data_IF_936630472623
#
_entry.id   IF_936630472623
#
_cell.length_a   1.000
_cell.length_b   1.000
_cell.length_c   1.000
_cell.angle_alpha   90.00
_cell.angle_beta   90.00
_cell.angle_gamma   90.00
#
_symmetry.space_group_name_H-M   'P 1'
#
loop_
_entity.id
_entity.type
_entity.pdbx_description
1 polymer ?
#
# COMPACT_ATOMS: atom_id res chain seq x y z
N UNK A 1 -16.14 -28.83 -9.23
CA UNK A 1 -17.06 -27.67 -8.74
C UNK A 1 -16.55 -26.65 -9.37
N UNK A 2 -17.86 -25.74 -8.41
CA UNK A 2 -17.97 -24.17 -8.99
C UNK A 2 -18.70 -23.80 -7.56
N UNK A 3 -17.51 -22.64 -7.42
CA UNK A 3 -17.65 -21.56 -6.31
C UNK A 3 -18.13 -20.09 -6.85
N UNK A 4 -18.74 -19.67 -5.98
CA UNK A 4 -19.45 -17.94 -6.77
C UNK A 4 -19.33 -17.19 -5.29
N UNK A 5 -18.16 -16.33 -5.53
CA UNK A 5 -18.20 -15.39 -4.08
C UNK A 5 -17.32 -14.47 -4.65
N UNK A 6 -18.03 -13.21 -4.01
CA UNK A 6 -16.83 -11.99 -4.38
C UNK A 6 -15.58 -12.21 -3.38
N UNK A 7 -15.46 -13.07 -1.85
CA UNK A 7 -14.04 -13.58 -1.68
C UNK A 7 -13.89 -14.77 -0.53
N UNK A 8 -12.70 -15.26 -1.34
CA UNK A 8 -12.57 -16.18 -0.65
C UNK A 8 -11.12 -16.25 0.15
N UNK A 9 -10.92 -16.62 1.45
CA UNK A 9 -9.78 -16.25 1.76
C UNK A 9 -9.11 -17.41 2.49
N UNK A 10 -8.44 -18.22 1.92
CA UNK A 10 -7.76 -19.74 2.77
C UNK A 10 -6.63 -19.28 3.56
N UNK A 11 -6.76 -20.15 4.44
CA UNK A 11 -5.48 -19.79 5.81
C UNK A 11 -5.40 -21.19 6.64
N UNK A 12 -4.73 -21.28 6.23
CA UNK A 12 -4.02 -23.07 5.79
C UNK A 12 -5.35 -24.25 5.15
N UNK A 13 -6.25 -23.24 4.14
CA UNK A 13 -7.35 -23.92 3.83
C UNK A 13 -6.88 -24.39 2.38
N UNK A 14 -8.09 -25.54 2.31
CA UNK A 14 -7.76 -26.47 0.57
C UNK A 14 -9.09 -26.50 0.27
N UNK A 15 -8.55 -26.57 -1.40
CA UNK A 15 -10.02 -26.63 -1.97
C UNK A 15 -9.56 -27.76 -3.24
N UNK A 16 -9.66 -29.02 -3.19
CA UNK A 16 -9.59 -30.01 -4.30
C UNK A 16 -9.95 -30.76 -5.10
N UNK A 17 -9.68 -30.98 -5.67
CA UNK A 17 -10.54 -31.78 -7.31
C UNK A 17 -10.06 -32.65 -7.63
N UNK A 18 -8.87 -33.00 -6.94
CA UNK A 18 -7.68 -33.82 -7.67
C UNK A 18 -8.27 -35.31 -7.67
N UNK A 19 -7.61 -36.10 -8.78
CA UNK A 19 -7.97 -37.69 -8.75
C UNK A 19 -6.68 -38.81 -8.74
N UNK A 20 -6.76 -39.74 -9.03
CA UNK A 20 -5.99 -40.75 -8.99
C UNK A 20 -6.06 -41.80 -9.90
N UNK A 21 -7.07 -41.42 -10.65
CA UNK A 21 -7.94 -42.36 -11.95
C UNK A 21 -8.68 -41.88 -12.89
N UNK A 22 -8.21 -41.63 -14.48
CA UNK A 22 -9.55 -41.05 -15.33
C UNK A 22 -8.69 -39.49 -15.35
N UNK A 23 -9.68 -38.93 -15.75
CA UNK A 23 -9.62 -37.43 -15.70
C UNK A 23 -9.87 -36.85 -14.67
N UNK A 24 -8.85 -35.94 -14.64
CA UNK A 24 -8.53 -34.61 -13.09
C UNK A 24 -10.15 -33.76 -13.47
N UNK A 25 -10.52 -33.45 -11.84
CA UNK A 25 -11.44 -32.89 -11.34
C UNK A 25 -11.80 -31.40 -11.70
N UNK A 26 -12.39 -30.40 -12.12
CA UNK A 26 -12.55 -28.87 -12.53
C UNK A 26 -12.99 -28.03 -11.38
N UNK A 27 -11.94 -27.40 -11.19
CA UNK A 27 -12.26 -26.25 -10.24
C UNK A 27 -12.79 -24.88 -10.61
N UNK A 28 -13.48 -24.20 -10.52
CA UNK A 28 -14.41 -22.63 -10.98
C UNK A 28 -14.71 -22.19 -9.58
N UNK A 29 -13.52 -20.88 -9.59
CA UNK A 29 -13.96 -19.97 -9.04
C UNK A 29 -14.58 -18.56 -9.64
N UNK A 30 -15.24 -18.04 -9.43
CA UNK A 30 -15.76 -17.13 -9.89
C UNK A 30 -16.45 -15.96 -9.20
N UNK A 31 -16.39 -14.36 -9.86
CA UNK A 31 -16.95 -13.24 -9.74
C UNK A 31 -16.06 -12.39 -8.35
N UNK A 32 -14.42 -13.20 -8.22
CA UNK A 32 -14.24 -12.50 -7.16
C UNK A 32 -13.61 -11.02 -7.24
N UNK A 33 -13.36 -10.25 -5.85
CA UNK A 33 -12.55 -9.46 -5.89
C UNK A 33 -11.62 -9.77 -5.28
N UNK A 34 -11.72 -10.34 -4.51
CA UNK A 34 -9.90 -11.13 -3.53
C UNK A 34 -10.29 -12.68 -3.38
N UNK A 35 -8.86 -13.32 -3.95
CA UNK A 35 -8.64 -14.70 -3.66
C UNK A 35 -7.42 -14.29 -2.52
N UNK A 36 -7.37 -14.60 -1.49
CA UNK A 36 -6.37 -14.37 -0.96
C UNK A 36 -5.61 -15.86 -0.05
N UNK A 37 -4.86 -16.20 -0.08
CA UNK A 37 -4.26 -17.48 -0.29
C UNK A 37 -2.64 -17.23 1.38
N UNK A 38 -3.20 -17.86 2.46
CA UNK A 38 -1.92 -17.96 3.70
C UNK A 38 -2.17 -18.96 4.15
N UNK A 39 -0.59 -18.91 4.78
CA UNK A 39 -0.59 -19.96 5.70
C UNK A 39 -0.31 -21.52 4.96
N UNK A 40 0.35 -21.81 3.78
CA UNK A 40 0.11 -23.21 2.97
C UNK A 40 -1.11 -24.09 2.64
N UNK A 41 -2.57 -22.15 2.46
CA UNK A 41 -3.21 -22.92 1.43
C UNK A 41 -3.00 -23.71 0.18
N UNK A 42 -3.93 -24.49 -0.23
CA UNK A 42 -3.86 -25.28 -1.56
C UNK A 42 -4.91 -24.92 -2.42
N UNK A 43 -5.09 -25.45 -3.60
CA UNK A 43 -6.33 -25.26 -4.45
C UNK A 43 -5.28 -26.27 -5.57
N UNK A 44 -6.18 -27.39 -5.21
CA UNK A 44 -5.55 -28.56 -6.31
C UNK A 44 -6.46 -29.47 -7.32
N UNK A 45 -6.24 -29.37 -8.40
CA UNK A 45 -6.89 -30.38 -9.33
C UNK A 45 -5.75 -31.47 -9.53
N UNK A 46 -5.03 -31.82 -8.64
CA UNK A 46 -3.63 -32.75 -9.40
C UNK A 46 -4.16 -33.89 -9.63
N UNK A 47 -3.76 -34.72 -10.21
CA UNK A 47 -3.25 -36.12 -10.62
C UNK A 47 -2.77 -36.86 -10.72
N UNK A 48 -2.93 -37.89 -9.78
CA UNK A 48 -1.73 -38.67 -9.26
C UNK A 48 -2.10 -40.42 -10.21
N UNK A 49 -1.10 -41.46 -10.05
CA UNK A 49 -0.97 -42.49 -11.02
C UNK A 49 -1.19 -41.77 -12.49
N UNK A 50 -1.60 -43.04 -13.01
CA UNK A 50 -1.58 -42.67 -14.93
C UNK A 50 -2.92 -41.64 -15.29
N UNK A 51 -3.26 -40.73 -14.00
CA UNK A 51 -4.62 -39.98 -14.25
C UNK A 51 -4.06 -38.28 -14.86
N UNK A 52 -4.84 -37.52 -15.61
CA UNK A 52 -4.84 -36.27 -16.21
C UNK A 52 -4.91 -35.57 -15.14
N UNK A 53 -4.36 -34.25 -14.84
CA UNK A 53 -4.10 -33.29 -13.97
C UNK A 53 -5.76 -32.31 -14.93
N UNK A 54 -6.39 -31.91 -13.60
CA UNK A 54 -7.72 -31.01 -13.92
C UNK A 54 -7.60 -30.01 -14.30
N UNK A 55 -8.52 -28.99 -14.26
CA UNK A 55 -8.79 -27.87 -14.85
C UNK A 55 -8.95 -27.09 -14.07
N UNK A 56 -7.90 -25.61 -13.05
CA UNK A 56 -8.32 -24.75 -12.18
C UNK A 56 -9.21 -23.37 -13.19
N UNK A 57 -9.84 -22.91 -13.03
CA UNK A 57 -10.35 -21.51 -13.72
C UNK A 57 -10.57 -20.30 -12.34
N UNK A 58 -9.84 -19.82 -12.48
CA UNK A 58 -10.16 -18.28 -11.47
C UNK A 58 -10.12 -17.17 -12.07
N UNK A 59 -11.75 -16.70 -12.22
CA UNK A 59 -12.17 -15.78 -12.77
C UNK A 59 -12.33 -14.44 -11.22
N UNK A 60 -10.90 -13.28 -10.94
CA UNK A 60 -11.10 -12.33 -10.67
C UNK A 60 -10.88 -10.99 -11.25
N UNK A 61 -11.28 -10.81 -12.58
CA UNK A 61 -11.40 -9.77 -13.55
C UNK A 61 -11.38 -8.45 -12.88
N UNK A 62 -12.25 -8.27 -11.91
CA UNK A 62 -12.15 -6.72 -11.32
C UNK A 62 -11.49 -6.89 -10.15
N UNK A 63 -11.05 -7.72 -9.67
CA UNK A 63 -10.28 -7.77 -8.17
C UNK A 63 -8.66 -8.72 -8.45
N UNK A 64 -8.24 -9.03 -7.24
CA UNK A 64 -7.02 -9.34 -6.67
C UNK A 64 -6.50 -11.08 -6.55
N UNK A 65 -5.45 -11.37 -7.06
CA UNK A 65 -5.22 -12.49 -5.89
C UNK A 65 -3.60 -12.31 -5.30
N UNK A 66 -3.78 -12.99 -4.01
CA UNK A 66 -2.79 -12.73 -3.29
C UNK A 66 -2.28 -13.65 -2.34
N UNK A 67 -1.00 -14.14 -2.63
CA UNK A 67 -0.40 -15.12 -1.78
C UNK A 67 0.23 -14.24 -1.07
N UNK A 68 0.52 -14.74 0.68
CA UNK A 68 1.27 -13.84 1.69
C UNK A 68 2.37 -14.41 1.14
N UNK A 69 3.82 -13.76 1.11
CA UNK A 69 5.14 -13.95 1.44
C UNK A 69 5.52 -15.18 2.02
N UNK A 70 6.17 -15.97 1.33
CA UNK A 70 7.14 -17.39 2.08
C UNK A 70 5.73 -18.24 2.87
N UNK A 71 4.98 -18.06 2.49
CA UNK A 71 3.84 -18.88 3.20
C UNK A 71 3.07 -20.04 2.40
N UNK A 72 3.83 -20.38 1.68
CA UNK A 72 3.74 -21.82 0.54
C UNK A 72 2.36 -22.04 0.02
N UNK A 73 1.51 -21.31 -0.25
CA UNK A 73 0.48 -21.15 -0.89
C UNK A 73 0.05 -21.74 -2.37
N UNK A 74 -0.45 -22.51 -2.49
CA UNK A 74 -0.27 -23.55 -4.50
C UNK A 74 -1.76 -23.02 -4.98
N UNK A 75 -1.57 -22.96 -6.32
CA UNK A 75 -2.34 -23.75 -7.28
C UNK A 75 -2.00 -24.61 -7.52
N UNK A 76 -2.66 -25.88 -8.28
CA UNK A 76 -2.11 -26.64 -8.56
C UNK A 76 -2.89 -27.51 -9.58
N UNK A 77 -2.17 -28.13 -10.74
CA UNK A 77 -2.95 -28.90 -11.57
C UNK A 77 -1.81 -29.94 -12.01
N UNK A 78 -1.01 -30.31 -11.39
CA UNK A 78 -0.02 -31.17 -12.02
C UNK A 78 -0.20 -32.60 -12.20
N UNK A 79 0.50 -33.67 -12.60
CA UNK A 79 -0.13 -35.14 -12.42
C UNK A 79 1.06 -35.77 -12.53
N UNK A 80 1.44 -36.66 -11.94
CA UNK A 80 2.01 -38.14 -12.26
C UNK A 80 2.86 -38.10 -13.52
N UNK A 81 2.11 -39.37 -14.07
CA UNK A 81 2.47 -40.33 -14.87
C UNK A 81 1.36 -39.73 -16.13
N UNK A 82 -0.22 -39.20 -15.81
CA UNK A 82 -0.53 -38.33 -16.72
C UNK A 82 -0.20 -37.53 -17.15
N UNK A 83 -1.21 -36.30 -18.01
CA UNK A 83 -0.67 -35.15 -18.46
C UNK A 83 -1.18 -34.12 -17.52
N UNK A 84 -0.60 -33.07 -17.47
CA UNK A 84 -0.42 -32.23 -16.64
C UNK A 84 -1.68 -31.51 -16.85
N UNK A 85 -2.67 -30.51 -16.26
CA UNK A 85 -3.91 -30.20 -16.35
C UNK A 85 -3.61 -28.38 -17.00
N UNK A 86 -4.36 -27.55 -16.65
CA UNK A 86 -4.98 -25.97 -17.23
C UNK A 86 -5.23 -25.64 -15.93
N UNK A 87 -4.51 -24.09 -16.09
CA UNK A 87 -5.23 -23.45 -14.98
C UNK A 87 -5.16 -22.34 -15.88
N UNK A 88 -6.24 -21.37 -15.55
CA UNK A 88 -6.19 -20.26 -16.03
C UNK A 88 -7.27 -19.48 -15.62
N UNK A 89 -5.91 -17.98 -15.14
CA UNK A 89 -6.56 -17.54 -14.01
C UNK A 89 -6.29 -15.84 -15.02
N UNK A 90 -8.03 -15.35 -14.49
CA UNK A 90 -8.20 -13.76 -15.12
C UNK A 90 -8.04 -13.01 -13.71
N UNK A 91 -7.39 -11.96 -13.31
CA UNK A 91 -7.30 -10.97 -12.63
C UNK A 91 -6.72 -9.59 -12.80
N UNK A 92 -7.13 -8.97 -11.66
CA UNK A 92 -6.92 -7.04 -11.98
C UNK A 92 -4.64 -6.96 -12.20
N UNK A 93 -4.32 -7.96 -10.62
CA UNK A 93 -3.21 -8.08 -10.68
C UNK A 93 -2.70 -9.94 -9.36
N UNK A 94 -1.61 -10.30 -10.04
CA UNK A 94 -1.65 -11.26 -9.12
C UNK A 94 -0.63 -11.40 -8.61
N UNK A 95 -0.41 -11.27 -7.04
CA UNK A 95 0.74 -10.77 -5.90
C UNK A 95 1.18 -12.11 -4.84
N UNK A 96 2.38 -12.25 -4.95
CA UNK A 96 3.20 -13.44 -4.19
C UNK A 96 3.19 -14.85 -4.63
N UNK A 97 2.80 -14.78 -5.75
CA UNK A 97 2.93 -16.16 -6.48
C UNK A 97 3.39 -16.15 -8.02
N UNK A 98 4.84 -17.36 -7.70
CA UNK A 98 5.08 -17.67 -9.11
C UNK A 98 4.58 -18.52 -9.92
N UNK A 99 4.12 -18.80 -11.30
CA UNK A 99 4.30 -19.39 -11.94
C UNK A 99 5.92 -20.61 -12.48
N UNK A 100 5.31 -21.38 -11.97
CA UNK A 100 6.60 -22.47 -12.15
C UNK A 100 6.64 -23.47 -13.25
N UNK A 101 6.97 -23.53 -14.30
CA UNK A 101 7.50 -24.59 -15.46
C UNK A 101 8.11 -25.94 -15.08
N UNK A 102 8.54 -25.96 -13.84
CA UNK A 102 9.15 -27.39 -13.14
C UNK A 102 8.40 -27.87 -12.25
N UNK A 103 8.64 -28.93 -11.59
CA UNK A 103 7.81 -29.86 -10.58
C UNK A 103 8.51 -28.32 -9.26
N UNK A 104 7.29 -28.87 -8.44
CA UNK A 104 7.62 -27.79 -7.24
C UNK A 104 9.15 -28.32 -6.32
N UNK A 105 9.83 -27.25 -5.97
CA UNK A 105 10.78 -27.75 -5.31
C UNK A 105 10.66 -26.98 -4.22
N UNK A 106 10.69 -28.25 -3.13
CA UNK A 106 9.68 -27.43 -1.97
C UNK A 106 10.75 -26.46 -1.00
N UNK A 107 10.66 -25.36 -1.40
CA UNK A 107 10.67 -24.23 -0.68
C UNK A 107 9.65 -23.47 -0.20
N UNK A 108 9.38 -22.09 0.47
CA UNK A 108 8.46 -21.56 1.07
C UNK A 108 7.80 -20.85 0.18
N UNK A 109 7.53 -21.08 -1.65
CA UNK A 109 6.95 -19.98 -1.65
C UNK A 109 6.13 -20.52 -2.93
N UNK A 110 4.90 -19.17 -2.55
CA UNK A 110 3.89 -19.72 -2.97
C UNK A 110 3.37 -19.87 -4.44
N UNK A 111 3.13 -21.17 -5.19
CA UNK A 111 3.44 -21.38 -6.65
C UNK A 111 2.32 -21.79 -7.63
N UNK A 112 2.19 -21.17 -9.16
CA UNK A 112 1.36 -21.88 -9.83
C UNK A 112 1.53 -23.21 -10.86
N UNK A 113 0.92 -23.86 -10.64
CA UNK A 113 2.12 -25.14 -11.37
C UNK A 113 0.96 -26.19 -12.12
N UNK A 114 1.11 -26.64 -13.48
CA UNK A 114 0.33 -27.25 -13.87
C UNK A 114 1.34 -28.63 -14.45
N UNK A 115 2.51 -28.69 -14.03
CA UNK A 115 3.46 -30.14 -14.90
C UNK A 115 3.42 -31.29 -14.40
N UNK A 116 3.94 -32.30 -15.08
CA UNK A 116 3.82 -33.60 -15.04
C UNK A 116 5.60 -34.15 -15.09
N UNK A 117 5.24 -35.39 -14.03
CA UNK A 117 6.93 -36.07 -14.15
C UNK A 117 6.92 -36.53 -14.99
N UNK A 118 6.31 -37.80 -15.77
CA UNK A 118 6.00 -38.17 -16.93
C UNK A 118 5.18 -38.33 -18.07
N UNK A 119 4.59 -37.33 -18.26
CA UNK A 119 3.65 -37.08 -19.23
C UNK A 119 3.98 -35.88 -19.56
N UNK A 120 3.22 -35.25 -20.58
CA UNK A 120 3.11 -33.58 -21.09
C UNK A 120 2.91 -32.39 -19.71
N UNK A 121 3.65 -31.32 -19.71
CA UNK A 121 3.15 -30.48 -19.04
C UNK A 121 1.69 -29.56 -19.53
N UNK A 122 1.03 -29.74 -18.86
CA UNK A 122 -0.66 -29.07 -19.13
C UNK A 122 -0.02 -27.03 -18.98
N UNK A 123 -0.84 -26.27 -19.56
CA UNK A 123 -1.02 -25.04 -19.29
C UNK A 123 -1.28 -24.07 -18.49
N UNK A 124 -0.57 -23.01 -18.05
CA UNK A 124 -0.96 -22.14 -16.68
C UNK A 124 -0.58 -20.49 -18.07
N UNK A 125 -2.43 -20.19 -18.00
CA UNK A 125 -2.35 -18.61 -18.93
C UNK A 125 -3.06 -17.95 -17.29
N UNK A 126 -1.98 -17.07 -17.58
CA UNK A 126 -2.62 -15.33 -16.67
C UNK A 126 -2.51 -14.11 -17.43
N UNK A 127 -4.44 -13.97 -17.29
CA UNK A 127 -4.62 -12.93 -17.85
C UNK A 127 -5.01 -11.75 -16.87
N UNK A 128 -4.14 -11.03 -16.90
CA UNK A 128 -3.66 -9.71 -15.94
C UNK A 128 -3.20 -8.50 -16.66
N UNK A 129 -4.25 -7.48 -16.79
CA UNK A 129 -4.24 -6.16 -17.63
C UNK A 129 -2.52 -5.68 -17.81
N UNK A 130 -1.94 -5.38 -19.00
CA UNK A 130 -0.39 -5.02 -18.93
C UNK A 130 -0.32 -3.16 -18.29
N UNK A 131 0.02 -3.55 -16.87
CA UNK A 131 0.50 -2.27 -17.05
C UNK A 131 1.59 -1.55 -16.91
N UNK A 132 1.84 -0.38 -17.47
CA UNK A 132 3.26 0.01 -17.61
C UNK A 132 3.94 0.94 -16.80
N UNK A 133 4.45 0.54 -15.61
CA UNK A 133 5.12 1.56 -14.99
C UNK A 133 5.52 2.60 -15.43
N UNK A 134 6.07 2.48 -16.33
CA UNK A 134 7.39 3.42 -16.97
C UNK A 134 6.80 4.97 -17.28
N UNK A 135 5.19 4.60 -17.16
CA UNK A 135 4.70 6.03 -17.97
C UNK A 135 4.62 7.00 -16.59
N UNK A 136 4.47 6.73 -15.73
CA UNK A 136 4.74 7.45 -13.88
C UNK A 136 5.66 8.54 -13.75
N UNK A 137 6.85 8.05 -14.74
CA UNK A 137 8.35 8.63 -14.59
C UNK A 137 8.68 10.23 -14.99
N UNK A 138 7.85 11.25 -14.67
CA UNK A 138 8.07 12.82 -14.63
C UNK A 138 9.31 12.58 -14.88
N UNK A 139 10.21 13.04 -15.84
CA UNK A 139 11.55 13.41 -15.60
C UNK A 139 11.53 14.65 -14.44
N UNK A 140 12.37 14.99 -13.58
CA UNK A 140 12.74 16.01 -12.85
C UNK A 140 13.42 16.91 -13.61
N UNK A 141 12.75 18.44 -13.47
CA UNK A 141 13.30 19.46 -14.71
C UNK A 141 14.67 19.57 -13.63
N UNK A 142 15.61 19.54 -14.73
CA UNK A 142 17.31 19.44 -14.51
C UNK A 142 18.07 20.85 -14.25
N UNK A 143 16.88 21.77 -14.33
CA UNK A 143 17.06 22.92 -14.20
C UNK A 143 17.26 23.88 -12.82
N UNK A 144 18.74 23.90 -12.31
CA UNK A 144 18.26 24.52 -11.02
C UNK A 144 17.33 25.76 -11.31
N UNK A 145 16.09 25.93 -9.94
CA UNK A 145 15.83 27.01 -10.24
C UNK A 145 16.49 27.93 -9.47
N UNK A 146 16.84 29.14 -10.25
CA UNK A 146 17.53 30.07 -9.32
C UNK A 146 16.18 30.70 -8.18
N UNK A 147 16.78 30.32 -7.08
CA UNK A 147 16.09 31.38 -5.96
C UNK A 147 16.04 32.70 -5.92
N UNK A 148 14.92 33.18 -6.42
CA UNK A 148 14.83 34.79 -6.72
C UNK A 148 14.44 35.09 -5.48
N UNK A 149 15.75 35.91 -4.61
CA UNK A 149 15.88 36.31 -3.60
C UNK A 149 14.47 37.69 -3.62
N UNK A 150 13.37 37.45 -2.71
CA UNK A 150 12.35 38.26 -2.60
C UNK A 150 13.34 39.55 -2.37
N UNK A 151 13.26 40.67 -3.24
CA UNK A 151 12.86 41.99 -2.79
C UNK A 151 11.98 42.89 -1.55
N UNK A 152 12.27 42.53 -0.32
CA UNK A 152 11.86 43.38 0.13
C UNK A 152 12.20 44.62 0.21
N UNK A 153 10.82 45.22 0.14
CA UNK A 153 10.46 47.28 0.21
C UNK A 153 11.54 47.76 1.45
N UNK A 154 12.66 48.46 0.34
CA UNK A 154 13.94 49.49 0.97
C UNK A 154 13.12 50.58 0.55
N UNK A 155 13.41 51.11 1.81
CA UNK A 155 12.51 52.69 2.08
C UNK A 155 14.31 53.35 2.53
N UNK A 156 15.05 54.61 1.99
CA UNK A 156 16.15 54.49 1.90
C UNK A 156 16.65 55.82 2.88
N UNK A 157 15.17 56.20 3.79
CA UNK A 157 14.95 57.20 4.72
C UNK A 157 14.69 56.50 6.07
N UNK A 158 15.76 56.14 6.82
CA UNK A 158 15.66 56.32 8.52
C UNK A 158 16.90 57.27 9.15
N UNK A 159 16.46 58.24 10.46
CA UNK A 159 17.42 58.15 11.10
C UNK A 159 18.42 57.11 11.74
N UNK A 160 19.48 57.09 12.08
CA UNK A 160 20.10 56.02 13.01
C UNK A 160 19.57 55.67 14.11
N UNK A 161 18.47 54.48 14.35
CA UNK A 161 18.34 54.03 15.44
C UNK A 161 19.37 52.87 15.99
N UNK A 162 20.30 53.50 17.38
CA UNK A 162 20.84 52.81 17.78
C UNK A 162 20.19 51.76 18.74
N UNK A 163 20.45 50.62 18.47
CA UNK A 163 19.80 49.07 19.60
C UNK A 163 21.11 49.32 20.89
N UNK A 164 20.93 49.50 21.98
CA UNK A 164 21.92 49.24 22.80
C UNK A 164 21.39 47.84 24.11
N UNK A 165 22.01 46.81 23.51
CA UNK A 165 21.43 45.60 24.16
C UNK A 165 22.45 45.92 25.96
N UNK A 166 21.63 46.34 27.17
CA UNK A 166 22.23 46.58 28.85
C UNK A 166 21.61 45.25 29.44
N UNK A 167 22.21 44.28 29.34
CA UNK A 167 21.82 42.72 29.57
C UNK A 167 23.36 42.28 30.34
N UNK A 168 23.30 41.59 31.38
CA UNK A 168 24.16 40.76 32.01
C UNK A 168 24.34 39.42 31.36
N UNK A 169 24.86 39.35 29.96
CA UNK A 169 25.14 38.15 29.38
C UNK A 169 25.99 38.00 27.77
N UNK A 170 26.79 39.46 27.58
CA UNK A 170 27.20 39.26 26.31
C UNK A 170 26.43 39.28 25.13
N UNK A 171 26.99 38.97 24.10
CA UNK A 171 26.53 38.91 22.29
C UNK A 171 27.07 37.40 22.33
N UNK A 172 26.16 36.42 21.83
CA UNK A 172 26.67 35.28 21.55
C UNK A 172 27.63 35.02 20.41
N UNK A 173 28.48 34.53 20.62
CA UNK A 173 29.42 34.00 19.46
C UNK A 173 29.10 33.31 18.49
N UNK A 174 30.16 33.40 17.49
CA UNK A 174 29.55 33.74 16.29
C UNK A 174 29.58 31.88 16.18
N UNK A 175 28.69 31.41 15.35
CA UNK A 175 28.79 29.90 14.91
C UNK A 175 29.45 29.01 14.05
N UNK A 176 30.77 29.47 13.68
CA UNK A 176 32.27 29.27 13.26
C UNK A 176 33.33 29.40 14.49
N UNK A 177 32.84 29.68 15.65
CA UNK A 177 33.73 29.73 16.34
C UNK A 177 33.89 28.55 17.48
N UNK A 178 35.10 27.80 18.26
CA UNK A 178 34.78 26.70 19.05
C UNK A 178 34.12 27.00 20.54
N UNK A 179 32.98 25.62 20.46
CA UNK A 179 31.91 25.99 21.73
C UNK A 179 32.87 26.29 22.79
N UNK A 180 33.06 27.37 23.27
CA UNK A 180 33.82 27.73 24.62
C UNK A 180 33.05 27.44 26.10
N UNK A 181 33.23 26.83 27.59
CA UNK A 181 32.20 26.12 28.15
C UNK A 181 31.53 27.19 29.04
N UNK A 182 31.70 28.77 28.89
CA UNK A 182 31.39 29.84 29.40
C UNK A 182 30.34 30.38 28.92
N UNK A 183 29.29 29.68 29.03
CA UNK A 183 28.01 29.91 28.90
C UNK A 183 27.21 30.72 30.46
N UNK A 184 26.94 32.04 30.23
CA UNK A 184 26.18 32.47 31.28
C UNK A 184 24.84 32.20 31.30
N UNK A 185 24.62 31.43 32.94
CA UNK A 185 23.24 30.77 32.82
C UNK A 185 22.38 31.98 33.26
N UNK A 186 21.52 32.17 32.12
CA UNK A 186 20.03 33.07 32.61
C UNK A 186 19.21 32.00 33.11
N UNK A 187 18.01 32.87 34.11
CA UNK A 187 17.36 32.29 34.61
C UNK A 187 15.91 31.89 33.45
N UNK A 188 15.00 31.16 33.72
CA UNK A 188 13.68 31.21 33.37
C UNK A 188 12.85 32.11 33.82
N UNK A 189 12.30 33.31 32.98
CA UNK A 189 11.17 33.70 33.06
C UNK A 189 10.29 32.91 32.76
N UNK A 190 8.96 33.21 33.61
CA UNK A 190 7.90 32.35 33.65
C UNK A 190 6.69 33.43 33.04
N UNK A 191 5.96 32.86 32.06
CA UNK A 191 4.91 33.72 31.32
C UNK A 191 3.67 33.82 32.94
N UNK A 192 3.80 34.94 32.74
CA UNK A 192 2.31 35.54 33.71
C UNK A 192 1.22 34.79 32.72
N UNK A 193 0.39 34.39 33.45
CA UNK A 193 -1.03 33.61 32.77
C UNK A 193 -2.46 33.97 33.51
N UNK A 194 -2.73 35.66 32.59
CA UNK A 194 -3.69 36.03 32.77
C UNK A 194 -4.81 35.01 32.15
N UNK A 195 -5.38 34.62 33.59
CA UNK A 195 -6.75 33.77 33.56
C UNK A 195 -8.03 34.63 32.65
N UNK A 196 -7.86 34.62 30.94
CA UNK A 196 -9.21 35.16 30.88
C UNK A 196 -10.46 34.02 30.70
N UNK A 197 -11.60 34.68 31.65
CA UNK A 197 -12.77 33.82 31.16
C UNK A 197 -13.48 33.70 30.26
N UNK A 198 -13.54 32.74 29.67
CA UNK A 198 -14.25 32.59 28.29
C UNK A 198 -15.62 32.35 29.12
N UNK A 199 -16.46 33.30 28.86
CA UNK A 199 -17.99 33.26 28.99
C UNK A 199 -18.71 32.34 27.64
N UNK A 200 -19.67 31.30 28.38
CA UNK A 200 -20.29 30.54 27.51
C UNK A 200 -21.11 31.27 26.39
N UNK A 201 -20.90 30.57 24.80
CA UNK A 201 -21.44 30.58 23.96
C UNK A 201 -21.92 29.75 24.00
N UNK A 202 -23.69 29.33 24.22
CA UNK A 202 -23.82 28.90 23.58
C UNK A 202 -24.28 28.17 21.84
N UNK A 203 -24.18 27.31 21.85
CA UNK A 203 -24.48 26.75 19.75
C UNK A 203 -26.04 26.62 19.64
N UNK A 204 -26.21 26.26 19.01
CA UNK A 204 -27.84 25.54 18.30
C UNK A 204 -27.58 24.55 18.03
N UNK A 205 -28.16 23.60 18.38
CA UNK A 205 -27.92 22.20 18.21
C UNK A 205 -28.96 21.90 16.96
N UNK A 206 -28.78 22.32 15.76
CA UNK A 206 -29.22 21.76 14.53
C UNK A 206 -29.08 20.04 14.36
N UNK A 207 -30.54 19.24 14.86
CA UNK A 207 -30.23 17.95 14.37
C UNK A 207 -30.11 17.40 13.14
N UNK A 208 -28.83 17.32 12.50
CA UNK A 208 -28.36 16.44 11.22
C UNK A 208 -29.29 15.51 11.18
N UNK A 209 -30.26 14.92 10.33
CA UNK A 209 -30.79 13.73 9.73
C UNK A 209 -29.45 13.06 9.14
N UNK A 210 -29.39 11.90 10.02
CA UNK A 210 -28.45 11.22 9.40
C UNK A 210 -29.03 10.46 7.94
N UNK A 211 -28.39 10.89 6.51
CA UNK A 211 -28.76 10.65 5.29
C UNK A 211 -28.13 9.06 5.97
N UNK A 212 -28.40 8.05 5.22
CA UNK A 212 -28.21 6.57 4.79
C UNK A 212 -26.99 6.58 3.97
N UNK A 213 -25.59 6.44 4.59
CA UNK A 213 -24.68 6.27 3.28
C UNK A 213 -24.87 5.06 2.81
N UNK A 214 -25.14 5.10 1.34
CA UNK A 214 -24.74 4.35 0.37
C UNK A 214 -23.84 2.84 1.17
N UNK A 215 -24.40 2.15 1.60
CA UNK A 215 -23.54 0.81 1.74
C UNK A 215 -22.37 0.59 1.19
N UNK A 216 -20.66 1.21 1.11
CA UNK A 216 -20.32 0.92 0.97
C UNK A 216 -19.91 -0.48 0.45
N UNK A 217 -20.05 -1.39 -0.54
CA UNK A 217 -19.14 -2.47 -0.90
C UNK A 217 -17.92 -2.19 -0.80
N UNK A 218 -17.43 -3.32 0.30
CA UNK A 218 -16.01 -3.19 1.02
C UNK A 218 -15.13 -3.50 -0.45
N UNK A 219 -14.85 -2.33 -1.28
CA UNK A 219 -14.27 -2.58 -2.67
C UNK A 219 -12.41 -2.43 -2.30
N UNK A 220 -11.79 -3.30 -2.40
CA UNK A 220 -10.48 -3.26 -2.11
C UNK A 220 -9.84 -2.26 -3.48
N UNK A 221 -9.63 -1.16 -3.21
CA UNK A 221 -9.08 -0.44 -3.46
C UNK A 221 -7.90 0.72 -3.46
N UNK A 222 -6.90 0.64 -4.44
CA UNK A 222 -5.53 1.56 -4.41
C UNK A 222 -5.51 2.21 -3.40
N UNK A 223 -4.03 2.00 -2.26
CA UNK A 223 -3.75 3.10 -1.65
C UNK A 223 -3.18 4.30 -2.32
N UNK A 224 -3.53 5.40 -2.14
CA UNK A 224 -3.17 7.05 -2.83
C UNK A 224 -2.52 7.79 -1.85
N UNK A 225 -2.29 7.34 -0.61
CA UNK A 225 -1.87 8.11 0.04
C UNK A 225 -1.16 7.89 1.55
N UNK A 226 -0.46 8.12 2.50
CA UNK A 226 -0.07 7.50 3.84
C UNK A 226 -0.33 8.76 4.92
N UNK A 227 -0.62 8.52 5.97
CA UNK A 227 -0.60 8.82 7.36
C UNK A 227 -0.01 9.21 8.34
N UNK A 228 0.64 9.10 9.42
CA UNK A 228 1.42 8.88 10.53
C UNK A 228 -0.16 9.09 11.56
N UNK A 229 -0.20 7.94 12.48
CA UNK A 229 -1.47 7.73 13.41
C UNK A 229 -0.43 8.83 14.85
N UNK A 230 -1.71 8.95 15.84
CA UNK A 230 -1.14 9.51 16.63
C UNK A 230 -0.17 8.63 17.88
N UNK A 231 0.15 7.49 17.64
CA UNK A 231 1.13 6.51 18.23
C UNK A 231 2.48 6.39 17.18
N UNK A 232 2.54 6.69 15.93
CA UNK A 232 3.97 7.24 15.38
C UNK A 232 3.69 5.93 14.15
N UNK A 233 2.17 5.41 13.75
CA UNK A 233 2.71 4.11 12.92
C UNK A 233 1.84 4.84 11.41
N UNK A 234 2.45 4.28 10.35
CA UNK A 234 2.37 4.62 9.08
C UNK A 234 0.89 3.92 8.40
N UNK A 235 -0.24 4.46 7.96
CA UNK A 235 -1.40 3.78 7.83
C UNK A 235 -1.69 4.46 6.11
N UNK A 236 -1.57 3.58 5.08
CA UNK A 236 -2.17 3.75 3.79
C UNK A 236 -3.25 3.52 3.57
N UNK A 237 -3.95 4.96 2.78
CA UNK A 237 -4.64 5.54 2.75
C UNK A 237 -5.38 5.53 1.38
N UNK A 238 -6.80 5.41 0.82
CA UNK A 238 -7.29 5.64 -0.66
C UNK A 238 -7.22 7.21 -0.48
N UNK A 239 -7.54 8.24 -0.21
CA UNK A 239 -7.54 9.61 0.03
C UNK A 239 -6.47 10.24 0.53
N UNK A 240 -5.85 10.94 -0.30
CA UNK A 240 -4.48 11.82 0.19
C UNK A 240 -5.55 13.00 0.83
N UNK A 241 -5.43 13.32 1.90
CA UNK A 241 -5.71 14.66 2.34
C UNK A 241 -4.81 15.64 1.81
N UNK A 242 -4.59 16.37 0.79
CA UNK A 242 -4.06 17.52 -0.12
C UNK A 242 -4.64 18.44 1.68
N UNK A 243 -3.49 18.47 2.12
CA UNK A 243 -3.05 19.67 2.93
C UNK A 243 -2.49 20.98 2.12
N UNK A 244 -3.03 21.64 1.47
CA UNK A 244 -2.40 22.21 0.38
C UNK A 244 -1.99 23.41 1.07
N UNK A 245 -0.61 24.18 1.61
CA UNK A 245 0.17 24.95 1.95
C UNK A 245 -0.65 26.28 1.55
N UNK A 246 -1.56 26.72 2.02
CA UNK A 246 -1.82 28.25 1.43
C UNK A 246 -1.42 29.41 2.32
N UNK A 247 0.01 29.39 1.48
CA UNK A 247 0.92 30.79 1.87
C UNK A 247 0.10 31.95 0.95
N UNK A 248 -0.11 33.21 1.15
CA UNK A 248 -1.28 34.11 0.32
C UNK A 248 0.36 35.11 0.45
N UNK A 249 -0.01 35.74 -1.10
CA UNK A 249 1.41 36.87 -1.38
C UNK A 249 1.41 37.80 -0.47
N UNK A 250 2.39 38.48 0.50
CA UNK A 250 2.42 39.79 0.92
C UNK A 250 2.19 40.61 0.13
N UNK A 251 1.53 41.84 0.31
CA UNK A 251 1.36 42.91 -0.23
C UNK A 251 1.63 43.93 -0.10
N UNK A 252 2.75 44.59 -0.46
CA UNK A 252 3.55 46.31 0.36
C UNK A 252 2.57 47.47 0.24
N UNK A 253 2.46 48.47 0.82
CA UNK A 253 1.79 49.57 0.95
C UNK A 253 2.66 50.62 0.15
#
# INVERSE_FOLDING_TARGET
MKINANSIKLDQGNILAGTSNGDGGNITLQNLDLLLLNRNSLISAEARNQANGGNVNINAKDGFIVAAPGENSDILANAAKGNGGNINIIATSIYGLVNRTQQPIGDSISEINATSEFGLNGTVELNTPDIQPEAGLTELPSIPIESELAQGCYEPNYTQSRFVITGRGGLPTLPEKPLTADSVRVDWVSPDVENQRIENLKLPRKLTRFRRQPEIKNKIVEATGWIVNQQGEVLLTATANNTSSLQAPIKCK
#
